data_IF_277816192384
#
_entry.id   IF_277816192384
#
_cell.length_a   1.000
_cell.length_b   1.000
_cell.length_c   1.000
_cell.angle_alpha   90.00
_cell.angle_beta   90.00
_cell.angle_gamma   90.00
#
_symmetry.space_group_name_H-M   'P 1'
#
loop_
_entity.id
_entity.type
_entity.pdbx_description
1 polymer ?
#
# COMPACT_ATOMS: atom_id res chain seq x y z
N UNK A 1 21.99 -12.77 -38.05
CA UNK A 1 20.97 -13.12 -36.87
C UNK A 1 20.71 -11.78 -36.19
N UNK A 2 19.22 -11.68 -36.28
CA UNK A 2 18.17 -10.88 -35.75
C UNK A 2 18.62 -10.60 -34.23
N UNK A 3 19.01 -9.27 -33.31
CA UNK A 3 19.03 -9.35 -32.12
C UNK A 3 17.66 -8.14 -31.46
N UNK A 4 17.02 -9.23 -30.80
CA UNK A 4 16.19 -8.19 -30.12
C UNK A 4 15.88 -7.91 -29.11
N UNK A 5 16.01 -6.54 -28.99
CA UNK A 5 15.92 -5.83 -28.04
C UNK A 5 14.67 -5.86 -26.97
N UNK A 6 14.86 -6.31 -25.89
CA UNK A 6 13.95 -6.20 -25.04
C UNK A 6 13.78 -4.70 -24.50
N UNK A 7 12.59 -4.41 -24.37
CA UNK A 7 12.86 -2.85 -23.85
C UNK A 7 11.99 -3.57 -22.34
N UNK A 8 13.08 -2.84 -21.31
CA UNK A 8 12.60 -2.92 -19.55
C UNK A 8 11.78 -2.17 -19.47
N UNK A 9 10.26 -2.30 -19.36
CA UNK A 9 9.71 -1.32 -18.88
C UNK A 9 9.16 -1.37 -17.01
N UNK A 10 9.35 -0.53 -16.19
CA UNK A 10 8.86 -0.81 -14.94
C UNK A 10 7.69 -0.18 -14.97
N UNK A 11 6.67 -1.03 -14.86
CA UNK A 11 5.17 -0.95 -14.53
C UNK A 11 4.88 -0.29 -13.40
N UNK A 12 4.72 0.88 -13.36
CA UNK A 12 3.68 1.82 -12.41
C UNK A 12 2.49 1.84 -12.11
N UNK A 13 1.47 1.61 -11.39
CA UNK A 13 -0.12 1.71 -11.00
C UNK A 13 -0.38 2.56 -9.76
N UNK A 14 -0.99 4.22 -10.37
CA UNK A 14 -1.00 5.17 -9.17
C UNK A 14 -2.41 5.30 -9.23
N UNK A 15 -3.42 5.10 -7.75
CA UNK A 15 -4.81 5.14 -7.93
C UNK A 15 -4.83 5.71 -6.68
N UNK A 16 -5.88 6.45 -6.58
CA UNK A 16 -6.36 7.39 -5.60
C UNK A 16 -7.88 7.33 -5.65
N UNK A 17 -8.38 7.09 -4.05
CA UNK A 17 -9.95 7.45 -3.24
C UNK A 17 -9.75 8.41 -2.56
N UNK A 18 -10.85 8.77 -2.10
CA UNK A 18 -11.31 10.16 -1.04
C UNK A 18 -11.13 8.97 0.33
N UNK A 19 -12.20 8.03 0.21
CA UNK A 19 -12.27 7.31 0.86
C UNK A 19 -12.98 5.98 0.85
N UNK A 20 -13.01 4.71 1.84
CA UNK A 20 -13.18 3.74 1.75
C UNK A 20 -13.26 2.82 2.86
N UNK A 21 -14.12 2.33 3.34
CA UNK A 21 -14.60 1.05 4.23
C UNK A 21 -13.57 0.43 3.94
N UNK A 22 -12.99 -0.50 3.04
CA UNK A 22 -12.37 -1.53 2.43
C UNK A 22 -11.52 -1.37 1.18
N UNK A 23 -10.57 -0.11 1.46
CA UNK A 23 -9.72 0.44 0.32
C UNK A 23 -8.91 -1.31 0.19
N UNK A 24 -8.46 -1.25 -1.60
CA UNK A 24 -8.15 -2.18 -2.11
C UNK A 24 -6.91 -1.52 -3.10
N UNK A 25 -5.56 -1.72 -2.66
CA UNK A 25 -4.68 -1.39 -3.40
C UNK A 25 -4.12 -1.83 -4.60
N UNK A 26 -3.88 -1.99 -5.65
CA UNK A 26 -3.21 -2.26 -6.71
C UNK A 26 -2.15 -2.78 -6.12
N UNK A 27 -1.49 -4.56 -6.58
CA UNK A 27 -0.10 -5.00 -6.24
C UNK A 27 0.35 -5.45 -7.24
N UNK A 28 -0.01 -6.12 -8.64
CA UNK A 28 0.70 -6.72 -9.50
C UNK A 28 1.81 -5.48 -10.72
N UNK A 29 1.62 -4.50 -10.08
CA UNK A 29 2.94 -3.50 -10.66
C UNK A 29 4.07 -4.21 -10.71
N UNK A 30 5.06 -3.50 -10.90
CA UNK A 30 6.63 -3.58 -10.13
C UNK A 30 6.71 -2.36 -8.93
N UNK A 31 5.70 -0.97 -9.36
CA UNK A 31 5.77 -0.27 -8.55
C UNK A 31 4.08 0.13 -8.28
N UNK A 32 3.84 0.54 -7.49
CA UNK A 32 2.23 0.91 -6.75
C UNK A 32 1.99 1.44 -5.88
N UNK A 33 1.34 2.69 -5.71
CA UNK A 33 0.79 3.97 -5.20
C UNK A 33 -0.43 3.87 -5.09
N UNK A 34 -0.67 3.70 -3.84
CA UNK A 34 -2.60 3.99 -3.62
C UNK A 34 -2.31 5.32 -2.55
N UNK A 35 -3.29 6.13 -2.80
CA UNK A 35 -3.86 7.00 -1.93
C UNK A 35 -4.91 7.27 -1.40
N UNK A 36 -5.31 7.57 -0.42
CA UNK A 36 -6.41 7.41 0.63
C UNK A 36 -6.55 9.36 0.95
N UNK A 37 -7.08 9.97 0.46
CA UNK A 37 -7.15 11.61 0.66
C UNK A 37 -7.63 12.11 1.52
N UNK A 38 -8.98 11.79 2.17
CA UNK A 38 -9.61 12.21 2.76
C UNK A 38 -11.03 11.03 3.70
N UNK A 39 -9.64 10.30 4.66
CA UNK A 39 -10.61 8.85 4.78
C UNK A 39 -11.63 9.44 6.02
N UNK A 40 -12.87 9.13 5.51
CA UNK A 40 -14.22 9.57 6.42
C UNK A 40 -14.77 8.52 7.23
N UNK A 41 -14.05 7.18 7.30
CA UNK A 41 -14.72 5.88 8.36
C UNK A 41 -13.33 5.07 8.64
N UNK A 42 -13.77 4.28 9.67
CA UNK A 42 -12.73 3.15 9.95
C UNK A 42 -12.61 2.42 8.45
N UNK A 43 -11.20 2.17 8.73
CA UNK A 43 -11.22 1.57 7.02
C UNK A 43 -10.28 -0.12 7.23
N UNK A 44 -10.86 -1.55 6.82
CA UNK A 44 -9.87 -2.59 6.33
C UNK A 44 -9.11 -2.73 5.38
N UNK A 45 -8.14 -1.92 5.60
CA UNK A 45 -7.64 -2.57 4.33
C UNK A 45 -7.72 -3.96 3.35
N UNK A 46 -8.33 -4.39 2.24
CA UNK A 46 -8.06 -5.73 1.50
C UNK A 46 -6.51 -5.73 0.83
N UNK A 47 -6.83 -7.25 0.58
CA UNK A 47 -5.33 -7.52 0.10
C UNK A 47 -5.43 -7.10 -1.18
N UNK A 48 -4.22 -6.52 -1.64
CA UNK A 48 -3.96 -5.91 -2.81
C UNK A 48 -4.32 -6.82 -4.35
N UNK A 49 -4.84 -5.86 -4.93
CA UNK A 49 -5.25 -6.64 -6.50
C UNK A 49 -4.36 -7.41 -7.19
N UNK A 50 -5.02 -8.03 -8.26
CA UNK A 50 -3.67 -8.36 -8.89
C UNK A 50 -2.75 -10.05 -8.47
N UNK A 51 -1.85 -10.19 -8.99
CA UNK A 51 -1.04 -11.55 -8.69
C UNK A 51 0.35 -10.56 -8.61
N UNK A 52 1.01 -10.38 -7.65
CA UNK A 52 1.94 -9.49 -7.26
C UNK A 52 3.36 -11.13 -7.78
N UNK A 53 4.74 -10.65 -8.12
CA UNK A 53 5.94 -10.50 -8.30
C UNK A 53 6.17 -10.94 -7.08
N UNK A 54 7.90 -11.43 -6.70
CA UNK A 54 8.35 -10.83 -5.72
C UNK A 54 9.41 -9.93 -6.21
N UNK A 55 9.46 -9.13 -4.67
CA UNK A 55 10.37 -7.55 -5.16
C UNK A 55 9.12 -6.31 -5.24
N UNK A 56 7.67 -6.85 -5.67
CA UNK A 56 6.77 -5.88 -6.04
C UNK A 56 6.48 -5.34 -4.89
N UNK A 57 6.62 -3.52 -5.24
CA UNK A 57 6.62 -2.21 -4.25
C UNK A 57 5.24 -1.93 -4.06
N UNK A 58 5.11 -1.55 -2.99
CA UNK A 58 3.48 -0.76 -2.61
C UNK A 58 3.76 0.28 -1.87
N UNK A 59 3.31 1.46 -2.19
CA UNK A 59 3.16 2.72 -0.87
C UNK A 59 1.53 2.97 -0.73
N UNK A 60 1.54 3.12 0.48
CA UNK A 60 0.12 3.49 1.22
C UNK A 60 0.10 4.57 1.15
N UNK A 61 -0.49 5.50 0.75
CA UNK A 61 -0.74 6.81 2.01
C UNK A 61 -1.79 7.40 2.03
N UNK A 62 -2.29 8.13 3.07
CA UNK A 62 -3.16 7.74 4.29
C UNK A 62 -3.45 9.26 4.68
N UNK A 63 -4.32 9.75 4.58
CA UNK A 63 -5.11 10.80 5.60
C UNK A 63 -6.22 11.46 5.52
N UNK A 64 -6.88 11.09 6.84
CA UNK A 64 -8.46 11.40 7.24
C UNK A 64 -8.88 12.52 7.00
N UNK A 65 -10.08 12.81 7.37
CA UNK A 65 -10.80 13.83 7.12
C UNK A 65 -11.09 14.92 7.99
N UNK A 66 -10.07 14.93 9.16
CA UNK A 66 -9.55 15.84 10.07
C UNK A 66 -10.45 15.22 11.21
N UNK A 67 -11.22 13.94 11.40
CA UNK A 67 -11.13 13.16 12.64
C UNK A 67 -10.23 11.81 12.50
N UNK A 68 -9.66 11.34 13.96
CA UNK A 68 -8.41 10.09 13.61
C UNK A 68 -9.68 8.78 12.74
N UNK A 69 -9.22 7.94 12.22
CA UNK A 69 -10.00 6.74 11.81
C UNK A 69 -9.43 5.44 12.25
N UNK A 70 -9.87 4.34 12.56
CA UNK A 70 -9.28 3.30 12.94
C UNK A 70 -9.12 2.49 11.99
N UNK A 71 -7.67 1.91 11.64
CA UNK A 71 -7.33 0.71 10.50
C UNK A 71 -7.16 -0.62 11.19
N UNK A 72 -7.72 -1.41 10.40
CA UNK A 72 -7.36 -2.83 10.26
C UNK A 72 -6.92 -3.36 9.07
N UNK A 73 -6.20 -4.43 8.85
CA UNK A 73 -5.49 -4.63 7.92
C UNK A 73 -5.72 -6.58 7.71
N UNK A 74 -5.66 -6.61 5.87
CA UNK A 74 -5.76 -8.07 5.87
C UNK A 74 -4.64 -8.90 6.44
N UNK A 75 -4.81 -10.18 6.41
CA UNK A 75 -3.05 -10.98 7.24
C UNK A 75 -2.20 -11.05 6.21
N UNK A 76 -2.32 -10.35 5.17
CA UNK A 76 -1.25 -10.50 3.73
C UNK A 76 -0.64 -9.77 4.31
N UNK A 77 -1.00 -8.46 5.34
CA UNK A 77 0.42 -7.29 5.29
C UNK A 77 0.79 -7.99 6.93
N UNK A 78 2.24 -7.87 6.53
CA UNK A 78 2.75 -8.01 7.87
C UNK A 78 3.62 -7.41 8.11
N UNK A 79 3.31 -6.96 9.17
CA UNK A 79 4.64 -6.28 10.52
C UNK A 79 5.81 -7.45 10.30
N UNK A 80 6.83 -5.91 10.57
CA UNK A 80 7.89 -6.17 10.45
C UNK A 80 8.53 -5.86 12.09
N UNK A 81 9.52 -4.86 12.25
CA UNK A 81 10.25 -4.41 13.17
C UNK A 81 8.79 -3.54 14.05
N UNK A 82 8.60 -2.29 13.03
CA UNK A 82 7.35 -1.95 13.56
C UNK A 82 5.72 -2.71 13.51
N UNK A 83 5.25 -2.02 14.16
CA UNK A 83 3.25 -2.44 13.97
C UNK A 83 2.88 -1.75 12.99
N UNK A 84 1.69 -2.52 12.15
CA UNK A 84 0.77 -1.79 11.84
C UNK A 84 -0.05 -0.98 12.39
N UNK A 85 -0.45 0.22 11.51
CA UNK A 85 -0.60 1.35 12.22
C UNK A 85 -2.18 0.84 12.73
N UNK A 86 -3.08 1.09 13.53
CA UNK A 86 -4.37 1.37 14.18
C UNK A 86 -5.05 2.41 14.07
N UNK A 87 -5.16 3.43 13.92
CA UNK A 87 -5.28 4.81 13.91
C UNK A 87 -5.21 5.73 13.07
N UNK A 88 -5.04 6.42 12.54
CA UNK A 88 -4.88 7.70 11.21
C UNK A 88 -4.40 8.71 12.68
N UNK A 89 -3.50 9.61 12.18
CA UNK A 89 -3.49 10.72 13.63
C UNK A 89 -4.22 11.94 12.70
N UNK A 90 -5.12 12.93 13.08
CA UNK A 90 -5.55 13.89 12.80
C UNK A 90 -5.00 14.47 11.76
N UNK A 91 -5.69 14.88 10.35
CA UNK A 91 -5.42 15.50 9.51
C UNK A 91 -3.50 15.58 9.05
N UNK A 92 -2.69 14.20 9.06
CA UNK A 92 -1.37 14.08 8.97
C UNK A 92 -1.28 13.12 7.87
N UNK A 93 -0.71 13.33 6.88
CA UNK A 93 -0.16 12.33 6.00
C UNK A 93 0.75 11.09 6.48
N UNK A 94 0.19 10.19 5.93
CA UNK A 94 0.80 8.31 6.38
C UNK A 94 1.53 8.37 5.57
N UNK A 95 2.49 7.84 5.49
CA UNK A 95 3.41 6.87 4.52
C UNK A 95 3.20 5.42 4.80
N UNK A 96 3.20 4.13 4.13
CA UNK A 96 3.60 3.25 4.51
C UNK A 96 4.41 2.33 3.16
N UNK A 97 5.14 1.45 3.67
CA UNK A 97 6.04 1.23 2.35
C UNK A 97 5.70 -0.80 2.61
N UNK A 98 5.53 -1.09 1.41
CA UNK A 98 5.68 -2.23 1.86
C UNK A 98 6.22 -3.08 0.89
N UNK A 99 6.88 -4.59 0.69
CA UNK A 99 7.86 -5.32 -0.66
C UNK A 99 7.15 -6.60 -0.52
N UNK A 100 6.84 -7.30 -1.36
CA UNK A 100 6.15 -8.38 -1.86
C UNK A 100 7.02 -9.63 -1.22
N UNK A 101 7.05 -10.41 -0.45
CA UNK A 101 7.97 -11.37 -0.68
C UNK A 101 7.08 -12.95 -0.85
N UNK A 102 7.59 -13.47 -1.81
CA UNK A 102 6.54 -14.65 -2.85
C UNK A 102 7.04 -15.57 -1.87
N UNK A 103 8.01 -15.68 -1.32
CA UNK A 103 8.22 -17.26 -0.64
C UNK A 103 7.46 -17.56 0.71
N UNK A 104 6.69 -16.44 1.18
CA UNK A 104 5.99 -16.38 2.40
C UNK A 104 4.36 -16.00 1.93
N UNK A 105 4.14 -15.38 0.54
CA UNK A 105 2.88 -14.92 -0.12
C UNK A 105 2.67 -13.68 1.02
N UNK A 106 3.32 -12.73 1.88
CA UNK A 106 3.27 -11.93 2.24
C UNK A 106 4.12 -10.36 1.81
N UNK A 107 2.86 -8.78 1.81
CA UNK A 107 3.53 -7.42 1.67
C UNK A 107 3.91 -7.28 3.24
N UNK A 108 5.38 -7.59 2.93
CA UNK A 108 6.18 -6.96 3.86
C UNK A 108 6.48 -5.62 4.47
N UNK A 109 5.93 -4.80 5.84
CA UNK A 109 6.06 -2.91 5.92
C UNK A 109 7.61 -2.97 6.17
N UNK A 110 8.36 -2.49 4.82
CA UNK A 110 9.34 -1.77 5.63
C UNK A 110 9.84 -0.45 5.66
N UNK A 111 8.45 0.01 5.56
CA UNK A 111 8.87 1.54 6.20
C UNK A 111 7.31 2.13 6.43
N UNK A 112 7.45 2.92 7.43
CA UNK A 112 6.33 3.94 8.20
C UNK A 112 6.90 4.92 8.48
N UNK A 113 6.18 6.21 7.44
CA UNK A 113 6.52 7.48 7.99
C UNK A 113 5.12 8.36 7.98
N UNK A 114 5.22 9.44 9.11
CA UNK A 114 4.25 9.91 9.38
C UNK A 114 4.91 11.83 8.98
N UNK A 115 3.84 12.44 8.85
CA UNK A 115 4.15 13.83 8.93
C UNK A 115 4.10 14.17 10.12
N UNK A 116 4.87 15.54 10.27
CA UNK A 116 5.63 16.19 11.58
C UNK A 116 4.74 17.40 12.02
#
# INVERSE_FOLDING_TARGET
MAVTWKKIEYEEEITTTASSSTPAPTGGSSRNLFTVTALAAGATFAAPSGTPANGNRLIIRIKDNGTARTLAWNAIYRRMEFALPTTTVISKTMYLGFIYNSADSKWDMVAINEEA
#
